data_IF_547312054700
#
_entry.id   IF_547312054700
#
_cell.length_a   1.000
_cell.length_b   1.000
_cell.length_c   1.000
_cell.angle_alpha   90.00
_cell.angle_beta   90.00
_cell.angle_gamma   90.00
#
_symmetry.space_group_name_H-M   'P 1'
#
loop_
_entity.id
_entity.type
_entity.pdbx_description
1 polymer ?
#
# COMPACT_ATOMS: atom_id res chain seq x y z
N UNK A 1 10.99 6.38 -13.79
CA UNK A 1 9.31 6.41 -13.71
C UNK A 1 8.60 5.44 -13.40
N UNK A 2 9.25 4.33 -13.52
CA UNK A 2 8.48 2.85 -12.76
C UNK A 2 8.39 3.36 -10.71
N UNK A 3 9.19 3.59 -10.46
CA UNK A 3 9.09 4.12 -9.31
C UNK A 3 8.04 4.91 -7.87
N UNK A 4 7.68 5.68 -8.97
CA UNK A 4 6.67 7.12 -8.91
C UNK A 4 5.08 6.56 -8.92
N UNK A 5 5.19 5.75 -9.19
CA UNK A 5 3.66 4.92 -9.65
C UNK A 5 3.72 4.08 -8.47
N UNK A 6 4.10 3.67 -7.82
CA UNK A 6 4.29 2.36 -6.76
C UNK A 6 4.38 3.54 -5.32
N UNK A 7 4.87 4.47 -5.48
CA UNK A 7 4.92 5.22 -4.36
C UNK A 7 3.64 6.09 -4.14
N UNK A 8 3.20 6.49 -5.56
CA UNK A 8 1.60 7.23 -5.75
C UNK A 8 0.61 6.10 -5.22
N UNK A 9 0.38 4.97 -5.36
CA UNK A 9 -0.24 3.77 -5.22
C UNK A 9 -0.33 3.31 -3.88
N UNK A 10 1.07 3.55 -3.23
CA UNK A 10 1.37 3.00 -1.51
C UNK A 10 0.68 4.30 -0.67
N UNK A 11 1.17 5.51 -1.12
CA UNK A 11 0.72 6.50 -0.44
C UNK A 11 -0.90 6.72 -0.42
N UNK A 12 -1.37 6.13 -1.40
CA UNK A 12 -2.68 5.87 -1.65
C UNK A 12 -4.00 5.32 -0.84
N UNK A 13 -3.18 4.09 -0.49
CA UNK A 13 -3.18 3.31 0.27
C UNK A 13 -3.01 3.39 1.48
N UNK A 14 -2.16 4.01 2.07
CA UNK A 14 -1.96 4.85 3.09
C UNK A 14 -3.10 6.00 3.68
N UNK A 15 -3.01 6.76 2.87
CA UNK A 15 -4.03 7.96 3.06
C UNK A 15 -5.52 7.07 3.21
N UNK A 16 -5.54 5.77 3.02
CA UNK A 16 -7.10 5.34 2.31
C UNK A 16 -7.91 6.02 1.11
N UNK A 17 -7.42 6.79 0.59
CA UNK A 17 -7.99 7.57 -0.74
C UNK A 17 -8.99 6.59 -1.18
N UNK A 18 -10.17 7.40 -1.34
CA UNK A 18 -11.51 6.53 -1.60
C UNK A 18 -11.63 5.14 -1.58
N UNK A 19 -11.47 4.86 0.09
CA UNK A 19 -11.77 3.62 0.82
C UNK A 19 -10.85 2.33 0.30
N UNK A 20 -9.69 3.26 -0.39
CA UNK A 20 -9.11 1.42 -0.88
C UNK A 20 -8.33 0.42 -0.26
N UNK A 21 -7.58 0.95 0.98
CA UNK A 21 -7.27 -0.27 1.96
C UNK A 21 -8.88 -0.85 2.43
N UNK A 22 -10.03 -0.58 2.60
CA UNK A 22 -11.19 -1.25 3.18
C UNK A 22 -11.59 -2.04 1.88
N UNK A 23 -12.02 -1.56 0.02
CA UNK A 23 -12.12 -2.60 -0.66
C UNK A 23 -10.97 -3.51 -0.88
N UNK A 24 -9.56 -3.18 -1.26
CA UNK A 24 -8.57 -4.55 -0.57
C UNK A 24 -8.83 -5.53 0.34
N UNK A 25 -9.09 -4.56 1.67
CA UNK A 25 -9.55 -6.07 2.50
C UNK A 25 -11.37 -6.81 2.40
N UNK A 26 -11.89 -6.04 1.99
CA UNK A 26 -13.26 -6.92 1.06
C UNK A 26 -12.34 -8.04 0.03
N UNK A 27 -12.06 -7.60 -0.67
CA UNK A 27 -11.67 -8.23 -1.96
C UNK A 27 -10.94 -9.60 -1.54
N UNK A 28 -9.65 -9.10 -0.44
CA UNK A 28 -8.89 -9.93 0.34
C UNK A 28 -9.85 -11.16 0.75
N UNK A 29 -10.69 -10.58 1.99
CA UNK A 29 -11.88 -11.84 2.67
C UNK A 29 -12.51 -12.51 1.81
N UNK A 30 -12.96 -11.84 -0.01
CA UNK A 30 -14.04 -12.68 -0.51
C UNK A 30 -14.16 -13.48 -1.38
N UNK A 31 -12.44 -13.11 -1.75
CA UNK A 31 -12.08 -13.79 -2.39
C UNK A 31 -10.04 -14.46 -2.58
N UNK A 32 -9.85 -13.95 -1.07
CA UNK A 32 -7.95 -15.05 -1.15
C UNK A 32 -8.61 -16.56 -0.55
N UNK A 33 -7.99 -17.39 -1.17
CA UNK A 33 -8.05 -18.66 -1.25
C UNK A 33 -7.22 -19.14 -0.03
N UNK A 34 -6.68 -18.03 0.96
CA UNK A 34 -5.54 -18.11 1.66
C UNK A 34 -6.73 -17.36 3.00
N UNK A 35 -7.36 -17.83 3.79
CA UNK A 35 -8.24 -16.95 4.83
C UNK A 35 -7.34 -15.96 5.48
N UNK A 36 -7.16 -14.49 5.13
CA UNK A 36 -6.17 -13.24 5.91
C UNK A 36 -6.30 -13.74 7.17
N UNK A 37 -5.03 -14.28 8.15
CA UNK A 37 -5.23 -14.82 9.58
C UNK A 37 -5.89 -13.83 10.13
N UNK A 38 -5.94 -13.69 11.54
CA UNK A 38 -6.27 -12.66 12.53
C UNK A 38 -5.37 -11.74 13.06
N UNK A 39 -5.78 -10.72 12.58
CA UNK A 39 -4.84 -9.40 12.27
C UNK A 39 -5.48 -8.94 11.22
N UNK A 40 -5.60 -9.41 10.05
CA UNK A 40 -5.71 -9.09 8.68
C UNK A 40 -6.75 -7.99 8.91
N UNK A 41 -6.42 -6.10 8.81
CA UNK A 41 -7.07 -5.58 9.25
C UNK A 41 -6.95 -3.98 8.04
N UNK A 42 -7.88 -3.38 7.27
CA UNK A 42 -7.46 -1.95 6.96
C UNK A 42 -6.12 -1.52 7.17
N UNK A 43 -6.24 -1.34 8.65
CA UNK A 43 -5.29 -0.98 9.61
C UNK A 43 -3.64 -1.14 8.81
N UNK A 44 -3.67 -2.58 8.91
CA UNK A 44 -2.42 -3.06 8.42
C UNK A 44 -1.74 -2.47 6.92
N UNK A 45 -3.13 -2.86 6.14
CA UNK A 45 -3.42 -2.56 4.72
C UNK A 45 -2.44 -0.90 4.52
N UNK A 46 -2.79 0.22 5.55
CA UNK A 46 -2.58 1.37 5.66
C UNK A 46 -0.97 1.05 5.97
N UNK A 47 -0.87 0.89 7.04
CA UNK A 47 0.51 0.91 7.14
C UNK A 47 1.93 0.48 6.13
N UNK A 48 1.31 -0.87 5.63
CA UNK A 48 2.14 -1.36 4.02
C UNK A 48 1.96 -0.69 3.24
N UNK A 49 1.10 0.31 2.67
CA UNK A 49 1.19 0.95 1.65
C UNK A 49 1.88 2.26 2.16
N UNK A 50 1.90 2.69 3.68
CA UNK A 50 3.02 4.13 4.04
C UNK A 50 4.58 3.65 3.91
N UNK A 51 4.57 3.04 4.40
CA UNK A 51 6.23 1.81 4.26
C UNK A 51 6.81 1.55 2.88
N UNK A 52 5.66 0.99 1.69
CA UNK A 52 5.98 1.38 0.90
C UNK A 52 5.78 2.61 -0.09
N UNK A 53 4.80 3.27 0.21
CA UNK A 53 5.25 5.03 -0.32
C UNK A 53 5.98 5.50 0.31
N UNK A 54 6.65 5.40 1.43
CA UNK A 54 7.61 6.08 1.66
C UNK A 54 9.29 5.41 0.87
N UNK A 55 9.47 4.05 1.36
CA UNK A 55 10.59 3.85 0.79
C UNK A 55 11.15 3.78 -0.95
N UNK A 56 9.78 3.42 -1.64
CA UNK A 56 9.54 4.17 -3.23
C UNK A 56 9.95 5.76 -3.12
N UNK A 57 9.42 6.59 -2.23
CA UNK A 57 9.78 8.01 -2.34
C UNK A 57 11.18 8.24 -2.02
N UNK A 58 11.95 7.27 -1.42
CA UNK A 58 13.55 7.72 -0.48
C UNK A 58 14.33 7.06 -1.48
N UNK A 59 13.92 5.74 -2.44
CA UNK A 59 14.79 5.31 -3.91
C UNK A 59 14.37 6.17 -4.35
N UNK A 60 13.44 7.25 -5.04
CA UNK A 60 13.37 7.88 -6.11
C UNK A 60 14.15 9.58 -5.59
N UNK A 61 14.45 9.75 -4.39
CA UNK A 61 15.32 10.49 -3.89
C UNK A 61 16.80 10.03 -4.10
N UNK A 62 16.96 9.59 -3.61
CA UNK A 62 18.35 8.74 -3.96
C UNK A 62 18.96 8.85 -5.07
N UNK A 63 18.00 8.13 -6.27
CA UNK A 63 18.35 8.36 -7.95
C UNK A 63 18.51 9.85 -7.76
N UNK A 64 17.39 11.06 -7.69
CA UNK A 64 17.90 12.15 -8.25
C UNK A 64 19.30 12.89 -7.24
N UNK A 65 19.70 12.23 -6.88
CA UNK A 65 21.02 12.54 -5.86
C UNK A 65 22.05 12.16 -5.87
N UNK A 66 22.07 11.21 -6.85
CA UNK A 66 22.95 10.31 -7.67
C UNK A 66 23.85 11.02 -9.15
#
# INVERSE_FOLDING_TARGET
>A
MRYGVFGIVGLGIAFNLFDCAYRIHQLAMDRSPVAPGAGFSPTVLRIAGLVLGSLSAISCVHELTA
#
